data_IF_061269954690
#
_entry.id   IF_061269954690
#
_cell.length_a   1.000
_cell.length_b   1.000
_cell.length_c   1.000
_cell.angle_alpha   90.00
_cell.angle_beta   90.00
_cell.angle_gamma   90.00
#
_symmetry.space_group_name_H-M   'P 1'
#
loop_
_entity.id
_entity.type
_entity.pdbx_description
1 polymer ?
#
# COMPACT_ATOMS: atom_id res chain seq x y z
N UNK A 1 -23.66 42.58 56.25
CA UNK A 1 -24.08 42.06 55.08
C UNK A 1 -23.02 41.19 54.13
N UNK A 2 -22.86 39.87 54.53
CA UNK A 2 -23.11 38.53 53.86
C UNK A 2 -23.96 38.73 52.22
N UNK A 3 -23.10 38.23 50.94
CA UNK A 3 -22.91 36.65 51.21
C UNK A 3 -22.15 36.24 49.90
N UNK A 4 -20.90 35.06 50.56
CA UNK A 4 -20.61 34.14 49.89
C UNK A 4 -21.76 32.99 48.18
N UNK A 5 -21.50 33.03 47.13
CA UNK A 5 -21.79 31.30 47.05
C UNK A 5 -21.52 31.17 45.18
N UNK A 6 -20.45 30.18 44.74
CA UNK A 6 -20.21 28.97 43.71
C UNK A 6 -20.73 28.90 42.28
N UNK A 7 -19.83 28.63 41.62
CA UNK A 7 -19.95 27.67 40.48
C UNK A 7 -20.95 27.30 39.88
N UNK A 8 -20.71 26.76 38.46
CA UNK A 8 -20.95 26.01 37.89
C UNK A 8 -20.48 26.08 36.28
N UNK A 9 -18.86 25.10 35.88
CA UNK A 9 -19.69 24.04 34.79
C UNK A 9 -20.20 23.51 33.94
N UNK A 10 -19.33 22.94 32.64
CA UNK A 10 -19.38 22.64 31.41
C UNK A 10 -20.49 22.05 31.18
N UNK A 11 -20.74 21.47 29.78
CA UNK A 11 -20.12 21.26 28.60
C UNK A 11 -21.32 21.49 27.20
N UNK A 12 -20.52 21.86 26.09
CA UNK A 12 -20.95 20.85 24.96
C UNK A 12 -20.54 21.76 23.07
N UNK A 13 -19.86 21.86 23.34
CA UNK A 13 -19.35 21.89 21.15
C UNK A 13 -18.86 20.29 21.12
N UNK A 14 -18.69 19.83 20.91
CA UNK A 14 -17.95 18.54 19.84
C UNK A 14 -18.07 18.74 18.74
N UNK A 15 -16.72 17.98 18.26
CA UNK A 15 -16.36 17.64 16.39
C UNK A 15 -16.70 18.72 15.51
N UNK A 16 -16.00 19.50 14.98
CA UNK A 16 -15.47 19.78 13.92
C UNK A 16 -14.23 19.03 13.49
N UNK A 17 -14.05 18.08 12.89
CA UNK A 17 -13.64 16.74 12.24
C UNK A 17 -12.96 17.44 11.04
N UNK A 18 -11.57 17.99 10.61
CA UNK A 18 -11.46 18.43 9.16
C UNK A 18 -11.60 17.20 8.79
N UNK A 19 -12.23 16.92 7.29
CA UNK A 19 -12.77 16.18 6.02
C UNK A 19 -11.20 15.43 5.61
N UNK A 20 -11.18 13.96 6.00
CA UNK A 20 -10.12 13.58 5.19
C UNK A 20 -9.48 14.06 4.07
N UNK A 21 -8.00 13.85 4.67
CA UNK A 21 -7.15 14.68 3.53
C UNK A 21 -5.63 14.30 4.25
N UNK A 22 -5.42 13.15 3.95
CA UNK A 22 -4.68 12.05 3.63
C UNK A 22 -4.38 10.80 3.13
N UNK A 23 -5.20 10.70 1.93
CA UNK A 23 -4.81 9.74 0.77
C UNK A 23 -4.45 10.03 -0.56
N UNK A 24 -3.25 10.99 -0.33
CA UNK A 24 -2.66 11.17 -1.56
C UNK A 24 -1.48 9.93 -1.92
N UNK A 25 -1.25 9.23 -0.91
CA UNK A 25 -0.06 7.82 -1.69
C UNK A 25 -0.15 6.77 -2.14
N UNK A 26 -0.94 6.85 -3.73
CA UNK A 26 -0.82 5.50 -4.15
C UNK A 26 -2.02 4.60 -4.12
N UNK A 27 -3.08 5.00 -4.83
CA UNK A 27 -4.55 4.44 -4.82
C UNK A 27 -4.00 2.87 -5.63
N UNK A 28 -3.65 1.91 -5.25
CA UNK A 28 -3.42 0.74 -5.71
C UNK A 28 -4.48 0.55 -5.71
N UNK A 29 -5.92 0.56 -5.59
CA UNK A 29 -7.14 -0.14 -5.44
C UNK A 29 -7.82 0.56 -6.63
N UNK A 30 -7.75 1.83 -6.77
CA UNK A 30 -8.10 2.59 -8.13
C UNK A 30 -7.56 1.92 -9.52
N UNK A 31 -6.15 1.81 -8.81
CA UNK A 31 -5.25 0.99 -9.92
C UNK A 31 -5.94 -0.17 -10.60
N UNK A 32 -5.69 -1.33 -9.43
CA UNK A 32 -6.34 -2.18 -9.74
C UNK A 32 -7.82 -2.20 -10.77
N UNK A 33 -8.69 -1.52 -10.17
CA UNK A 33 -10.03 -1.55 -10.64
C UNK A 33 -9.83 -0.56 -12.01
N UNK A 34 -9.07 -0.06 -12.11
CA UNK A 34 -8.90 0.16 -13.66
C UNK A 34 -7.76 -1.07 -14.65
N UNK A 35 -7.50 -1.90 -13.70
CA UNK A 35 -6.51 -2.49 -14.81
C UNK A 35 -7.25 -3.59 -14.54
N UNK A 36 -8.77 -4.06 -14.05
CA UNK A 36 -9.58 -5.38 -13.94
C UNK A 36 -10.34 -4.81 -15.71
N UNK A 37 -10.18 -3.91 -15.93
CA UNK A 37 -10.60 -3.36 -17.25
C UNK A 37 -10.08 -3.69 -17.79
N UNK A 38 -8.42 -2.95 -18.26
CA UNK A 38 -7.52 -3.83 -19.14
C UNK A 38 -7.20 -4.87 -19.28
N UNK A 39 -7.33 -6.29 -18.32
CA UNK A 39 -7.71 -7.78 -18.05
C UNK A 39 -8.82 -7.97 -19.36
N UNK A 40 -10.09 -7.22 -19.02
CA UNK A 40 -10.87 -7.92 -19.91
C UNK A 40 -10.78 -7.46 -21.64
N UNK A 41 -9.99 -5.96 -21.50
CA UNK A 41 -9.60 -6.15 -23.06
C UNK A 41 -8.35 -7.15 -23.60
N UNK A 42 -7.59 -7.19 -22.70
CA UNK A 42 -6.61 -7.83 -23.22
C UNK A 42 -6.95 -9.56 -23.49
N UNK A 43 -7.88 -10.45 -22.78
CA UNK A 43 -8.89 -11.79 -22.54
C UNK A 43 -9.09 -11.77 -24.10
N UNK A 44 -9.98 -10.46 -24.02
CA UNK A 44 -10.67 -10.44 -25.53
C UNK A 44 -10.13 -10.59 -26.28
N UNK A 45 -8.84 -9.41 -26.61
CA UNK A 45 -7.85 -9.58 -27.62
C UNK A 45 -7.19 -10.98 -27.92
N UNK A 46 -7.30 -11.50 -26.66
CA UNK A 46 -6.39 -12.89 -26.84
C UNK A 46 -7.76 -13.84 -27.24
N UNK A 47 -8.49 -13.88 -27.01
CA UNK A 47 -9.76 -15.07 -27.71
C UNK A 47 -9.65 -14.72 -28.91
N UNK A 48 -9.92 -13.69 -29.33
CA UNK A 48 -9.49 -13.45 -31.14
C UNK A 48 -8.43 -13.54 -31.83
N UNK A 49 -7.60 -13.24 -31.55
CA UNK A 49 -6.05 -13.41 -32.35
C UNK A 49 -6.01 -15.04 -31.81
N UNK A 50 -6.49 -16.23 -31.13
CA UNK A 50 -5.90 -17.36 -30.96
C UNK A 50 -6.97 -17.64 -32.07
N UNK A 51 -8.37 -17.74 -31.80
CA UNK A 51 -9.39 -17.93 -33.31
C UNK A 51 -9.08 -18.07 -34.64
N UNK A 52 -8.42 -16.55 -34.60
CA UNK A 52 -8.05 -16.12 -36.16
C UNK A 52 -6.76 -17.05 -36.30
N UNK A 53 -5.98 -17.35 -35.08
CA UNK A 53 -4.84 -18.20 -35.56
C UNK A 53 -5.17 -19.50 -36.26
N UNK A 54 -6.44 -20.82 -35.22
CA UNK A 54 -6.72 -21.92 -35.51
C UNK A 54 -7.88 -21.98 -36.64
N UNK A 55 -7.73 -20.46 -36.99
CA UNK A 55 -8.98 -20.74 -38.33
C UNK A 55 -8.26 -20.73 -39.55
N UNK A 56 -6.66 -19.41 -39.25
CA UNK A 56 -5.75 -20.03 -40.00
C UNK A 56 -4.92 -20.67 -40.37
N UNK A 57 -4.63 -21.56 -39.37
CA UNK A 57 -4.14 -22.73 -39.60
C UNK A 57 -4.65 -24.11 -39.92
N UNK A 58 -6.31 -24.04 -39.57
CA UNK A 58 -7.52 -25.21 -40.40
C UNK A 58 -7.50 -24.78 -41.27
N UNK A 59 -7.33 -22.98 -42.42
CA UNK A 59 -7.44 -22.96 -43.63
C UNK A 59 -6.11 -23.70 -44.80
N UNK A 60 -5.08 -23.70 -44.33
CA UNK A 60 -3.83 -23.79 -44.56
C UNK A 60 -3.70 -25.31 -45.02
N UNK A 61 -4.48 -26.06 -43.87
CA UNK A 61 -4.72 -27.64 -43.31
C UNK A 61 -5.73 -28.53 -44.81
N UNK A 62 -6.41 -27.68 -44.86
CA UNK A 62 -7.47 -27.43 -46.09
C UNK A 62 -6.97 -27.14 -47.46
N UNK A 63 -5.86 -26.94 -47.81
CA UNK A 63 -4.93 -26.54 -48.83
C UNK A 63 -5.01 -25.14 -49.46
N UNK A 64 -5.87 -23.95 -48.82
CA UNK A 64 -5.47 -22.69 -48.55
C UNK A 64 -4.47 -21.83 -48.86
N UNK A 65 -3.23 -21.70 -49.62
CA UNK A 65 -2.78 -21.02 -49.54
C UNK A 65 -2.97 -19.55 -49.19
N UNK A 66 -2.43 -19.05 -48.02
CA UNK A 66 -2.74 -17.78 -47.25
C UNK A 66 -1.49 -16.88 -48.11
N UNK A 67 -1.94 -15.63 -48.58
CA UNK A 67 -0.67 -15.14 -49.64
C UNK A 67 0.00 -14.46 -48.25
N UNK A 68 1.71 -14.75 -48.50
CA UNK A 68 2.58 -13.98 -47.48
C UNK A 68 2.85 -12.66 -46.48
N UNK A 69 1.56 -12.04 -47.39
CA UNK A 69 1.13 -11.08 -47.02
C UNK A 69 0.13 -11.29 -46.18
N UNK A 70 -0.88 -11.56 -46.12
CA UNK A 70 -1.82 -12.06 -44.86
C UNK A 70 -0.99 -12.81 -43.83
N UNK A 71 -0.17 -13.86 -44.21
CA UNK A 71 0.73 -14.15 -43.03
C UNK A 71 1.38 -13.51 -41.79
N UNK A 72 2.05 -12.13 -42.70
CA UNK A 72 3.12 -11.22 -42.20
C UNK A 72 1.65 -10.64 -41.54
N UNK A 73 0.77 -9.94 -41.52
CA UNK A 73 -0.15 -9.60 -41.20
C UNK A 73 -1.50 -10.21 -39.47
N UNK A 74 -0.60 -11.49 -39.51
CA UNK A 74 -1.30 -12.11 -38.04
C UNK A 74 -0.78 -11.68 -37.06
N UNK A 75 -1.46 -11.34 -36.11
CA UNK A 75 -1.28 -10.95 -34.84
C UNK A 75 -0.57 -12.27 -34.52
N UNK A 76 0.62 -11.96 -33.44
CA UNK A 76 1.04 -13.52 -33.12
C UNK A 76 0.47 -13.52 -31.99
N UNK A 77 0.24 -14.66 -31.48
CA UNK A 77 -0.58 -15.42 -30.01
C UNK A 77 0.59 -15.21 -28.87
N UNK A 78 1.62 -15.68 -29.00
CA UNK A 78 3.16 -15.11 -28.02
C UNK A 78 3.06 -13.52 -27.27
N UNK A 79 2.88 -12.85 -28.92
CA UNK A 79 2.86 -11.35 -27.93
C UNK A 79 1.38 -10.83 -27.18
N UNK A 80 0.25 -11.22 -27.60
CA UNK A 80 -0.99 -11.18 -27.01
C UNK A 80 -1.14 -11.98 -25.45
N UNK A 81 -0.61 -13.30 -25.91
CA UNK A 81 -0.09 -13.60 -24.40
C UNK A 81 0.80 -12.36 -23.31
N UNK A 82 1.82 -12.08 -24.04
CA UNK A 82 2.34 -11.42 -22.95
C UNK A 82 1.90 -10.53 -22.72
N UNK A 83 0.63 -9.54 -23.04
CA UNK A 83 0.36 -8.48 -22.93
C UNK A 83 -0.66 -9.09 -21.87
N UNK A 84 -1.50 -10.10 -22.25
CA UNK A 84 -2.34 -10.40 -21.16
C UNK A 84 -1.59 -10.95 -19.77
N UNK A 85 -0.22 -11.57 -19.62
CA UNK A 85 -0.14 -11.77 -18.18
C UNK A 85 0.68 -10.69 -18.04
N UNK A 86 1.17 -9.95 -18.31
CA UNK A 86 1.80 -8.46 -17.64
C UNK A 86 0.71 -7.65 -17.58
N UNK A 87 -0.85 -7.57 -17.77
CA UNK A 87 -2.06 -7.01 -17.08
C UNK A 87 -2.37 -8.25 -15.66
N UNK A 88 -1.89 -9.54 -15.58
CA UNK A 88 -2.00 -9.87 -14.57
C UNK A 88 -1.36 -9.84 -13.38
N UNK A 89 0.19 -9.71 -14.12
CA UNK A 89 1.72 -9.61 -13.00
C UNK A 89 1.07 -8.11 -12.17
N UNK A 90 1.21 -6.94 -13.24
CA UNK A 90 0.46 -5.63 -13.02
C UNK A 90 -0.40 -5.47 -10.89
N UNK A 91 -1.63 -6.68 -12.05
CA UNK A 91 -2.86 -6.76 -10.65
C UNK A 91 -2.10 -7.01 -9.18
N UNK A 92 -1.44 -8.81 -9.34
CA UNK A 92 -0.57 -8.96 -8.40
C UNK A 92 -0.34 -8.23 -7.72
N UNK A 93 0.71 -7.30 -8.14
CA UNK A 93 1.74 -6.65 -7.42
C UNK A 93 0.74 -5.52 -6.63
N UNK A 94 0.30 -5.08 -7.22
CA UNK A 94 -0.65 -3.91 -6.30
C UNK A 94 -1.76 -4.28 -5.37
N UNK A 95 -2.11 -5.50 -5.65
CA UNK A 95 -2.77 -6.80 -4.51
C UNK A 95 -1.86 -6.92 -3.25
N UNK A 96 -0.40 -7.28 -3.55
CA UNK A 96 -0.03 -7.47 -2.88
C UNK A 96 0.22 -6.00 -2.04
N UNK A 97 0.49 -5.03 -2.50
CA UNK A 97 1.24 -3.89 -1.97
C UNK A 97 0.03 -3.13 -1.22
N UNK A 98 -1.38 -3.72 -1.31
CA UNK A 98 -2.32 -3.17 -1.05
C UNK A 98 -2.64 -3.96 0.91
N UNK A 99 -2.43 -5.56 0.47
CA UNK A 99 -2.18 -6.37 1.71
C UNK A 99 -0.79 -5.49 2.73
N UNK A 100 0.29 -5.58 2.27
CA UNK A 100 1.32 -5.06 3.08
C UNK A 100 1.19 -4.02 3.83
N UNK A 101 0.66 -2.85 3.09
CA UNK A 101 0.16 -1.48 3.47
C UNK A 101 -1.13 -2.19 4.84
N UNK A 102 -2.18 -2.58 4.74
CA UNK A 102 -2.98 -2.71 5.34
C UNK A 102 -2.32 -3.44 6.69
N UNK A 103 -1.38 -4.58 6.74
CA UNK A 103 -0.73 -5.10 7.73
C UNK A 103 -0.25 -4.14 8.44
N UNK A 104 0.73 -2.95 7.72
CA UNK A 104 1.54 -2.14 8.05
C UNK A 104 0.66 -1.39 9.13
N UNK A 105 -0.47 -0.81 8.51
CA UNK A 105 -1.59 -0.09 9.21
C UNK A 105 -1.96 -1.07 10.54
N UNK A 106 -2.28 -2.02 10.37
CA UNK A 106 -2.58 -2.74 11.83
C UNK A 106 -1.70 -3.24 12.81
N UNK A 107 -0.40 -2.83 12.14
CA UNK A 107 0.80 -3.00 13.38
C UNK A 107 1.35 -1.59 14.08
N UNK A 108 0.74 -0.29 12.90
CA UNK A 108 1.19 0.80 14.02
C UNK A 108 0.46 0.96 14.77
N UNK A 109 -1.28 0.75 14.56
CA UNK A 109 -1.89 0.70 15.46
C UNK A 109 -1.75 -0.29 16.29
N UNK A 110 -1.15 -1.42 16.57
CA UNK A 110 -0.59 -2.34 17.64
C UNK A 110 0.21 -1.81 18.44
N UNK A 111 0.91 -1.32 18.04
CA UNK A 111 2.59 -1.03 18.22
C UNK A 111 3.31 0.26 18.62
N UNK A 112 2.22 0.94 17.79
CA UNK A 112 2.86 2.58 18.09
C UNK A 112 1.70 3.28 19.41
N UNK A 113 2.58 3.87 19.98
CA UNK A 113 2.09 5.18 21.14
C UNK A 113 1.36 6.37 20.20
N UNK A 114 1.14 6.64 19.83
CA UNK A 114 1.06 7.81 18.52
C UNK A 114 0.83 7.43 17.60
N UNK A 115 -0.06 7.73 16.67
CA UNK A 115 -0.13 7.38 15.17
C UNK A 115 0.33 8.67 14.30
N UNK A 116 1.26 7.57 13.35
CA UNK A 116 2.05 8.28 12.12
C UNK A 116 1.58 8.72 11.14
N UNK A 117 1.88 9.81 10.34
CA UNK A 117 0.82 10.73 9.62
C UNK A 117 2.09 11.70 8.28
N UNK A 118 1.86 10.25 7.37
CA UNK A 118 3.37 10.34 6.24
C UNK A 118 3.18 11.58 5.99
N UNK A 119 2.30 12.77 5.58
CA UNK A 119 2.28 13.36 4.67
C UNK A 119 2.12 14.71 5.58
N UNK A 120 2.85 14.38 6.76
CA UNK A 120 2.38 15.86 7.76
C UNK A 120 3.51 16.65 7.16
N UNK A 121 3.20 17.78 6.73
CA UNK A 121 4.42 18.97 6.11
C UNK A 121 5.38 18.94 7.22
N UNK A 122 6.47 19.66 7.45
CA UNK A 122 7.53 19.81 8.35
C UNK A 122 7.71 21.14 8.43
N UNK A 123 8.07 21.69 8.94
CA UNK A 123 8.09 21.46 11.02
C UNK A 123 6.37 21.63 11.24
N UNK A 124 5.68 20.52 11.63
CA UNK A 124 4.37 20.20 12.19
C UNK A 124 4.89 20.19 13.89
N UNK A 125 3.15 20.95 14.41
CA UNK A 125 3.24 21.07 15.77
C UNK A 125 2.97 19.69 16.53
N UNK A 126 4.02 19.54 17.02
CA UNK A 126 4.08 18.35 18.47
C UNK A 126 2.85 18.36 19.33
N UNK A 127 1.47 19.35 19.31
CA UNK A 127 0.55 19.29 19.81
C UNK A 127 -0.56 18.34 19.40
N UNK A 128 -0.31 18.11 17.93
CA UNK A 128 -1.80 17.27 17.46
C UNK A 128 -1.98 16.12 17.37
N UNK A 129 -1.46 15.30 18.71
CA UNK A 129 -1.16 14.20 18.75
C UNK A 129 -1.30 12.93 18.07
N UNK A 130 -0.23 13.39 16.52
CA UNK A 130 0.26 12.58 15.88
C UNK A 130 1.35 13.09 14.95
N UNK A 131 2.50 11.53 14.83
CA UNK A 131 3.74 12.06 14.86
C UNK A 131 3.97 12.27 12.84
N UNK A 132 4.85 13.07 12.93
CA UNK A 132 5.32 13.01 11.02
C UNK A 132 6.05 12.11 10.78
N UNK A 133 6.57 11.35 9.62
CA UNK A 133 7.66 10.18 9.78
C UNK A 133 8.83 10.68 10.16
N UNK A 134 9.62 11.51 9.67
CA UNK A 134 10.76 12.01 10.50
C UNK A 134 10.70 12.35 11.67
N UNK A 135 9.25 12.75 12.69
CA UNK A 135 9.62 12.59 14.26
C UNK A 135 9.74 11.43 14.63
N UNK A 136 8.74 10.23 13.95
CA UNK A 136 8.19 8.80 14.24
C UNK A 136 9.68 8.09 14.31
N UNK A 137 10.93 8.57 12.97
CA UNK A 137 12.16 8.23 12.79
C UNK A 137 12.91 8.10 13.88
N UNK A 138 13.29 9.82 14.49
CA UNK A 138 13.57 10.20 15.53
C UNK A 138 13.32 9.54 16.78
N UNK A 139 11.74 9.15 17.00
CA UNK A 139 11.45 8.75 18.17
C UNK A 139 11.96 6.96 18.51
N UNK A 140 12.07 6.40 17.41
CA UNK A 140 12.32 4.98 17.63
C UNK A 140 13.65 4.69 17.66
N UNK A 141 14.48 5.86 16.91
CA UNK A 141 16.01 5.79 17.69
C UNK A 141 16.37 5.92 18.88
N UNK A 142 15.24 7.03 19.13
CA UNK A 142 15.76 7.75 21.06
C UNK A 142 14.92 6.29 21.93
N UNK A 143 14.13 5.47 21.56
CA UNK A 143 13.56 4.30 22.18
C UNK A 143 14.47 3.25 22.12
N UNK A 144 15.40 2.92 20.31
CA UNK A 144 16.47 1.95 20.90
C UNK A 144 17.39 1.96 21.43
N UNK A 145 18.02 3.29 21.37
CA UNK A 145 18.74 3.45 22.23
C UNK A 145 18.76 3.73 23.68
N UNK A 146 17.70 4.12 24.26
CA UNK A 146 17.32 3.75 25.76
C UNK A 146 17.17 2.46 26.19
N UNK A 147 16.79 1.43 24.73
CA UNK A 147 16.52 -0.04 25.49
C UNK A 147 17.71 -0.62 25.50
N UNK A 148 19.14 -0.04 25.06
CA UNK A 148 19.97 -0.66 24.83
C UNK A 148 20.89 -0.22 26.35
N UNK A 149 21.20 1.04 26.45
CA UNK A 149 21.57 1.69 27.76
C UNK A 149 20.63 0.53 28.95
N UNK A 150 19.45 0.53 29.36
CA UNK A 150 19.02 -0.58 30.14
C UNK A 150 19.42 -1.87 30.28
N UNK A 151 19.99 -2.19 28.86
CA UNK A 151 20.52 -3.97 28.39
C UNK A 151 21.48 -4.02 29.20
N UNK A 152 22.31 -2.67 29.01
CA UNK A 152 24.09 -2.56 29.70
C UNK A 152 23.94 -2.34 31.09
N UNK A 153 23.06 -1.40 31.24
CA UNK A 153 23.55 -1.57 33.10
C UNK A 153 22.82 -2.68 33.89
N UNK A 154 21.64 -3.75 33.17
CA UNK A 154 21.06 -4.67 33.94
C UNK A 154 22.50 -5.76 33.58
N UNK A 155 23.19 -6.22 32.44
CA UNK A 155 23.92 -6.45 32.23
C UNK A 155 25.34 -6.40 33.24
N UNK A 156 25.65 -5.30 33.25
CA UNK A 156 26.93 -4.39 34.64
C UNK A 156 26.40 -5.24 35.65
N UNK A 157 25.24 -5.07 35.89
CA UNK A 157 24.98 -5.21 37.64
C UNK A 157 24.85 -7.03 37.62
N UNK A 158 24.56 -7.89 36.82
CA UNK A 158 24.52 -9.08 36.57
C UNK A 158 25.71 -9.63 36.82
N UNK A 159 26.57 -8.71 36.39
CA UNK A 159 28.34 -9.46 35.78
C UNK A 159 28.99 -9.23 37.54
N UNK A 160 28.15 -8.11 38.39
CA UNK A 160 29.06 -7.56 39.44
C UNK A 160 28.29 -8.53 40.57
N UNK A 161 27.34 -8.77 40.56
CA UNK A 161 25.96 -10.19 41.29
C UNK A 161 27.10 -11.50 40.92
N UNK A 162 27.58 -11.97 39.71
CA UNK A 162 28.09 -12.80 39.51
C UNK A 162 29.62 -13.15 40.39
N UNK A 163 30.14 -12.20 40.03
CA UNK A 163 31.41 -12.20 40.87
C UNK A 163 31.41 -11.87 42.40
N UNK A 164 30.76 -12.29 43.12
CA UNK A 164 30.59 -12.30 44.77
C UNK A 164 30.36 -13.62 44.96
#
# INVERSE_FOLDING_TARGET
>A
MASVTSASHHPGQVAGLPPAATEFKFDNVVKVKALVWSLKEALATLVQVAADNINHTSAVDNGMRPSSKEEASLKRLDKTLEDFFSVCNQIELNLRTIQECALQLRDSQQYLPVPVVASKPEPSNPQDGTLSYSQYITTIRAQVNFAKAVLDVLNEGARQLLHE
#
